data_IF_203156808791
#
_entry.id   IF_203156808791
#
_cell.length_a   1.000
_cell.length_b   1.000
_cell.length_c   1.000
_cell.angle_alpha   90.00
_cell.angle_beta   90.00
_cell.angle_gamma   90.00
#
_symmetry.space_group_name_H-M   'P 1'
#
loop_
_entity.id
_entity.type
_entity.pdbx_description
1 polymer ?
#
# COMPACT_ATOMS: atom_id res chain seq x y z
N UNK A 1 31.65 -13.87 -30.18
CA UNK A 1 31.95 -14.09 -28.77
C UNK A 1 29.99 -13.24 -27.94
N UNK A 2 29.39 -14.01 -27.68
CA UNK A 2 28.36 -13.10 -27.25
C UNK A 2 28.00 -13.36 -25.70
N UNK A 3 28.21 -11.52 -25.36
CA UNK A 3 28.97 -11.20 -24.01
C UNK A 3 27.13 -11.62 -23.49
N UNK A 4 26.96 -12.86 -22.82
CA UNK A 4 25.58 -12.64 -22.30
C UNK A 4 25.73 -11.87 -21.02
N UNK A 5 25.38 -10.38 -21.15
CA UNK A 5 24.91 -9.72 -19.53
C UNK A 5 24.40 -10.59 -18.83
N UNK A 6 24.67 -11.09 -17.69
CA UNK A 6 24.03 -11.58 -16.74
C UNK A 6 23.07 -10.78 -16.34
N UNK A 7 21.44 -10.59 -16.49
CA UNK A 7 20.36 -10.12 -16.04
C UNK A 7 21.15 -9.80 -14.40
N UNK A 8 21.33 -8.58 -13.66
CA UNK A 8 21.56 -8.67 -12.06
C UNK A 8 19.27 -9.12 -11.65
N UNK A 9 19.65 -9.95 -11.25
CA UNK A 9 18.28 -10.10 -10.28
C UNK A 9 18.58 -9.39 -9.03
N UNK A 10 17.66 -8.15 -9.54
CA UNK A 10 16.66 -7.34 -8.25
C UNK A 10 16.28 -8.29 -7.22
N UNK A 11 17.47 -7.89 -6.15
CA UNK A 11 17.37 -8.47 -4.74
C UNK A 11 16.05 -7.40 -3.62
N UNK A 12 15.84 -8.65 -2.61
CA UNK A 12 14.54 -7.60 -1.81
C UNK A 12 15.39 -6.46 -1.19
N UNK A 13 16.77 -6.69 -0.94
CA UNK A 13 17.40 -5.50 -0.32
C UNK A 13 17.56 -4.33 -1.32
N UNK A 14 17.74 -4.37 -3.00
CA UNK A 14 17.61 -3.79 -3.40
C UNK A 14 16.77 -2.90 -3.74
N UNK A 15 15.47 -3.46 -3.78
CA UNK A 15 14.20 -3.12 -3.98
C UNK A 15 13.80 -2.30 -2.67
N UNK A 16 14.27 -2.53 -1.46
CA UNK A 16 13.84 -1.40 -0.60
C UNK A 16 14.67 -0.81 -0.49
N UNK A 17 15.93 -0.22 -0.52
CA UNK A 17 17.05 0.74 -1.21
C UNK A 17 16.72 1.54 -2.16
N UNK A 18 15.96 1.16 -3.41
CA UNK A 18 15.11 1.88 -4.38
C UNK A 18 14.08 2.72 -3.72
N UNK A 19 13.19 2.36 -2.91
CA UNK A 19 12.22 3.13 -2.55
C UNK A 19 12.36 4.04 -1.41
N UNK A 20 13.45 3.55 -0.81
CA UNK A 20 13.82 4.14 0.51
C UNK A 20 15.52 5.13 1.17
N UNK A 21 15.76 5.93 2.24
CA UNK A 21 17.21 5.84 2.76
C UNK A 21 17.69 4.32 2.16
N UNK A 22 19.10 4.39 2.00
CA UNK A 22 19.92 3.28 1.86
C UNK A 22 20.09 2.41 3.16
N UNK A 23 19.77 0.96 3.17
CA UNK A 23 19.77 0.03 4.22
C UNK A 23 21.08 0.16 5.23
N UNK A 24 22.50 0.27 3.91
CA UNK A 24 23.91 0.52 4.09
C UNK A 24 23.98 1.66 5.95
N UNK A 25 22.57 2.69 5.49
CA UNK A 25 23.01 3.64 6.33
C UNK A 25 22.14 3.69 7.60
N UNK A 26 21.60 3.03 7.83
CA UNK A 26 20.32 2.29 9.17
C UNK A 26 19.99 1.01 9.40
N UNK A 27 20.45 0.14 10.35
CA UNK A 27 20.15 -1.36 10.71
C UNK A 27 19.23 -1.45 10.37
N UNK A 28 18.85 -2.79 9.93
CA UNK A 28 17.35 -3.33 9.85
C UNK A 28 16.72 -3.42 10.59
N UNK A 29 16.95 -3.43 12.06
CA UNK A 29 16.30 -3.45 13.05
C UNK A 29 15.77 -2.04 13.43
N UNK A 30 16.03 -1.03 13.16
CA UNK A 30 15.67 0.25 13.49
C UNK A 30 14.76 0.39 12.41
N UNK A 31 15.12 0.40 11.17
CA UNK A 31 14.65 0.63 9.69
C UNK A 31 13.16 0.29 9.94
N UNK A 32 12.84 -1.38 10.25
CA UNK A 32 12.15 -1.86 10.34
C UNK A 32 11.20 -1.50 11.63
N UNK A 33 12.16 -1.19 13.07
CA UNK A 33 10.82 -0.36 13.62
C UNK A 33 10.28 1.22 13.27
N UNK A 34 10.56 1.83 12.59
CA UNK A 34 10.13 3.20 11.96
C UNK A 34 8.97 2.64 10.77
N UNK A 35 8.61 1.74 9.79
CA UNK A 35 8.32 1.15 9.14
C UNK A 35 6.76 0.44 9.55
N UNK A 36 6.84 -0.31 11.13
CA UNK A 36 6.72 -1.39 11.41
C UNK A 36 5.30 -0.12 12.15
N UNK A 37 6.01 0.97 12.96
CA UNK A 37 5.18 2.04 13.65
C UNK A 37 4.00 2.19 13.05
N UNK A 38 3.98 2.31 11.86
CA UNK A 38 2.19 2.50 11.03
C UNK A 38 1.74 1.64 10.24
N UNK A 39 0.67 1.02 10.49
CA UNK A 39 -0.19 -0.03 9.72
C UNK A 39 0.02 0.51 7.89
N UNK A 40 -0.14 1.54 7.61
CA UNK A 40 -0.21 2.05 6.29
C UNK A 40 1.06 1.91 5.53
N UNK A 41 2.38 1.99 6.39
CA UNK A 41 3.87 1.52 5.74
C UNK A 41 3.96 0.44 6.12
N UNK A 42 3.61 -0.53 6.37
CA UNK A 42 3.58 -1.81 6.30
C UNK A 42 2.74 -2.58 4.98
N UNK A 43 1.51 -1.69 5.05
CA UNK A 43 1.12 -2.17 3.52
C UNK A 43 1.77 -1.49 2.26
N UNK A 44 2.32 -0.57 2.24
CA UNK A 44 2.46 0.23 1.09
C UNK A 44 3.90 -0.87 1.12
N UNK A 45 4.96 -1.15 1.95
CA UNK A 45 6.01 -2.08 1.71
C UNK A 45 5.71 -3.66 1.36
N UNK A 46 4.61 -4.39 2.03
CA UNK A 46 4.08 -5.55 1.81
C UNK A 46 3.38 -5.48 0.33
N UNK A 47 2.52 -4.26 -0.20
CA UNK A 47 1.93 -4.16 -1.59
C UNK A 47 3.12 -4.40 -2.58
N UNK A 48 3.92 -3.31 -2.79
CA UNK A 48 5.70 -3.00 -3.32
C UNK A 48 6.16 -4.80 -3.53
N UNK A 49 6.27 -5.05 -2.34
CA UNK A 49 7.30 -6.41 -2.22
C UNK A 49 6.40 -7.39 -3.14
N UNK A 50 5.11 -7.39 -2.72
CA UNK A 50 4.01 -8.51 -3.48
C UNK A 50 3.98 -8.38 -4.56
N UNK A 51 4.08 -7.21 -5.46
CA UNK A 51 3.88 -6.61 -6.98
C UNK A 51 5.22 -6.87 -7.49
N UNK A 52 6.39 -6.60 -6.88
CA UNK A 52 7.55 -6.75 -7.93
C UNK A 52 7.77 -8.25 -8.11
N UNK A 53 7.58 -8.58 -6.42
CA UNK A 53 8.14 -10.32 -7.00
C UNK A 53 7.06 -11.28 -7.83
N UNK A 54 6.15 -10.85 -8.27
CA UNK A 54 4.85 -10.93 -8.42
C UNK A 54 4.28 -11.89 -7.94
N UNK A 55 4.58 -12.50 -6.41
CA UNK A 55 4.23 -13.68 -5.59
C UNK A 55 2.80 -13.30 -4.81
N UNK A 56 2.31 -12.19 -4.93
CA UNK A 56 0.55 -11.94 -4.85
C UNK A 56 -0.09 -13.24 -5.59
N UNK A 57 0.42 -13.61 -6.94
CA UNK A 57 -0.50 -14.88 -7.47
C UNK A 57 -0.81 -16.17 -6.85
N UNK A 58 0.54 -16.90 -5.87
CA UNK A 58 0.74 -17.47 -4.81
C UNK A 58 0.07 -18.05 -3.81
N UNK A 59 -1.40 -16.93 -3.54
CA UNK A 59 -2.89 -16.78 -2.52
C UNK A 59 -3.21 -17.87 -3.64
N UNK A 60 -3.53 -18.03 -5.09
CA UNK A 60 -4.59 -18.93 -5.95
C UNK A 60 -4.05 -19.78 -6.51
N UNK A 61 -2.38 -19.75 -6.76
CA UNK A 61 -1.86 -20.62 -7.40
C UNK A 61 -0.67 -21.16 -6.33
N UNK A 62 -0.30 -21.73 -5.35
CA UNK A 62 0.61 -22.00 -4.61
C UNK A 62 1.72 -22.84 -5.00
N UNK A 63 3.01 -22.96 -4.86
CA UNK A 63 3.49 -24.48 -5.26
C UNK A 63 3.20 -25.60 -4.58
N UNK A 64 3.90 -26.74 -5.57
CA UNK A 64 3.22 -28.31 -5.11
C UNK A 64 3.56 -28.49 -3.37
N UNK A 65 2.83 -28.89 -3.22
CA UNK A 65 2.81 -29.26 -1.43
C UNK A 65 2.61 -28.44 -0.74
N UNK A 66 1.98 -27.05 -1.21
CA UNK A 66 1.72 -26.16 -0.55
C UNK A 66 0.41 -25.56 -0.42
N UNK A 67 -0.60 -24.39 0.59
CA UNK A 67 -1.61 -24.45 0.31
C UNK A 67 -1.63 -23.29 0.25
N UNK A 68 -3.09 -22.27 0.41
CA UNK A 68 -3.52 -20.95 1.00
C UNK A 68 -4.66 -21.16 0.98
N UNK A 69 -5.05 -20.63 2.22
CA UNK A 69 -4.62 -20.00 3.31
C UNK A 69 -3.55 -20.87 4.08
N UNK A 70 -2.55 -20.48 5.03
CA UNK A 70 -1.45 -21.29 5.39
C UNK A 70 -2.13 -22.18 6.15
N UNK A 71 -1.53 -23.91 6.34
CA UNK A 71 -1.85 -24.67 7.32
C UNK A 71 -1.11 -24.75 8.47
N UNK A 72 -1.50 -24.94 9.42
CA UNK A 72 -1.06 -25.54 10.51
C UNK A 72 -1.57 -27.26 11.21
N UNK A 73 -2.29 -27.99 9.74
CA UNK A 73 -2.20 -28.81 10.13
C UNK A 73 -1.91 -29.77 8.70
N UNK A 74 -1.26 -31.03 8.31
CA UNK A 74 -1.15 -31.70 7.20
C UNK A 74 -2.51 -31.88 5.97
N UNK A 75 -2.41 -31.30 5.08
CA UNK A 75 -3.44 -31.75 4.00
C UNK A 75 -3.50 -33.00 3.83
N UNK A 76 -4.39 -33.57 3.29
CA UNK A 76 -4.52 -35.29 2.94
C UNK A 76 -5.06 -34.76 1.14
N UNK A 77 -4.84 -35.29 0.15
CA UNK A 77 -4.74 -35.11 -1.16
C UNK A 77 -6.31 -35.05 -1.35
N UNK A 78 -7.52 -34.70 -0.14
CA UNK A 78 -8.72 -34.94 -0.81
C UNK A 78 -9.15 -33.12 -0.54
N UNK A 79 -8.71 -32.24 -1.06
CA UNK A 79 -9.01 -30.80 -1.24
C UNK A 79 -10.24 -30.64 -1.76
N UNK A 80 -11.41 -31.72 -1.93
CA UNK A 80 -12.80 -31.45 -2.41
C UNK A 80 -13.53 -32.03 -0.84
N UNK A 81 -13.19 -31.85 0.24
CA UNK A 81 -14.34 -31.17 1.18
C UNK A 81 -14.15 -30.25 1.43
N UNK A 82 -15.42 -29.26 1.22
CA UNK A 82 -15.56 -27.85 1.33
C UNK A 82 -15.96 -27.59 2.75
N UNK A 83 -16.50 -28.74 3.37
CA UNK A 83 -16.54 -28.22 4.52
C UNK A 83 -15.13 -27.57 5.79
N UNK A 84 -13.94 -28.54 5.03
CA UNK A 84 -12.83 -28.34 5.80
C UNK A 84 -12.32 -27.28 5.38
N UNK A 85 -11.94 -27.11 3.84
CA UNK A 85 -11.75 -25.87 3.35
C UNK A 85 -12.45 -24.47 4.06
N UNK A 86 -13.85 -24.31 4.28
CA UNK A 86 -14.49 -23.36 4.70
C UNK A 86 -13.92 -23.07 6.22
N UNK A 87 -13.86 -24.11 7.25
CA UNK A 87 -13.44 -23.77 8.40
C UNK A 87 -12.27 -23.25 8.56
N UNK A 88 -11.36 -23.59 7.46
CA UNK A 88 -9.88 -23.02 7.34
C UNK A 88 -9.90 -21.58 7.09
N UNK A 89 -10.34 -21.15 6.11
CA UNK A 89 -10.89 -19.87 5.91
C UNK A 89 -11.41 -18.97 7.03
N UNK A 90 -12.33 -19.80 7.33
CA UNK A 90 -12.92 -18.96 8.76
C UNK A 90 -11.98 -18.76 9.72
N UNK A 91 -10.92 -20.25 10.22
CA UNK A 91 -9.81 -19.59 11.44
C UNK A 91 -8.81 -18.76 10.82
N UNK A 92 -8.60 -18.86 9.18
CA UNK A 92 -7.37 -17.76 9.22
C UNK A 92 -7.95 -16.63 9.07
N UNK A 93 -9.35 -15.88 8.51
CA UNK A 93 -9.80 -14.81 8.73
C UNK A 93 -10.21 -14.09 9.78
N UNK A 94 -10.71 -15.14 11.01
CA UNK A 94 -10.61 -14.79 12.46
C UNK A 94 -8.98 -14.12 13.01
N UNK A 95 -7.34 -14.75 12.88
CA UNK A 95 -7.05 -14.42 13.34
C UNK A 95 -6.61 -13.09 12.28
N UNK A 96 -6.66 -13.14 11.29
CA UNK A 96 -6.45 -11.76 10.69
C UNK A 96 -7.08 -10.71 11.53
N UNK A 97 -8.62 -10.82 11.63
CA UNK A 97 -9.55 -9.90 12.08
C UNK A 97 -9.03 -9.75 13.93
N UNK A 98 -8.46 -10.27 14.54
CA UNK A 98 -8.04 -10.71 16.04
C UNK A 98 -6.84 -9.31 15.67
N UNK A 99 -5.51 -9.84 15.15
CA UNK A 99 -4.20 -9.61 14.78
C UNK A 99 -4.36 -7.56 14.40
N UNK A 100 -5.38 -7.91 13.07
CA UNK A 100 -6.10 -5.78 13.16
C UNK A 100 -6.51 -5.45 14.14
N UNK A 101 -7.90 -6.16 14.74
CA UNK A 101 -7.94 -5.34 15.91
C UNK A 101 -7.38 -4.90 16.98
N UNK A 102 -6.30 -5.70 17.30
CA UNK A 102 -4.74 -5.76 18.49
C UNK A 102 -4.22 -4.69 17.70
N UNK A 103 -3.72 -4.45 16.48
CA UNK A 103 -2.86 -3.43 16.05
C UNK A 103 -3.52 -2.28 16.10
N UNK A 104 -4.80 -1.88 15.97
CA UNK A 104 -5.63 -0.84 15.97
C UNK A 104 -5.46 -0.36 17.61
N UNK A 105 -6.07 -0.99 18.36
CA UNK A 105 -5.68 -0.84 20.38
C UNK A 105 -4.21 -0.32 20.39
N UNK A 106 -3.19 -1.19 19.57
CA UNK A 106 -1.57 -0.79 20.31
C UNK A 106 -1.21 0.33 19.31
N UNK A 107 -1.81 0.63 18.45
CA UNK A 107 -1.22 1.91 17.53
C UNK A 107 -1.44 3.09 18.38
N UNK A 108 -3.06 3.19 18.46
CA UNK A 108 -3.68 4.07 19.23
C UNK A 108 -2.95 4.42 20.60
N UNK A 109 -2.69 3.35 21.10
CA UNK A 109 -1.58 3.35 22.21
C UNK A 109 -0.07 3.59 22.57
N UNK A 110 0.28 4.36 21.06
CA UNK A 110 1.97 4.34 20.66
C UNK A 110 2.73 3.16 20.67
N UNK A 111 2.18 1.88 20.30
CA UNK A 111 2.51 0.57 20.69
C UNK A 111 2.74 -0.34 19.46
N UNK A 112 3.87 -1.60 19.78
CA UNK A 112 3.87 -1.92 18.24
C UNK A 112 3.75 -3.27 18.64
N UNK A 113 2.74 -4.48 18.06
CA UNK A 113 2.79 -5.83 18.47
C UNK A 113 4.24 -6.39 18.42
N UNK A 114 4.10 -7.25 19.47
CA UNK A 114 4.91 -8.13 19.58
C UNK A 114 5.19 -9.53 18.54
N UNK A 115 4.03 -9.96 17.67
CA UNK A 115 3.67 -10.81 16.80
C UNK A 115 4.40 -10.00 15.57
N UNK A 116 4.88 -9.11 15.41
CA UNK A 116 5.49 -8.57 14.10
C UNK A 116 7.14 -9.38 14.13
N UNK A 117 7.72 -9.41 14.93
CA UNK A 117 8.90 -9.94 14.76
C UNK A 117 8.68 -11.41 14.02
N UNK A 118 7.87 -11.73 13.97
CA UNK A 118 8.13 -13.39 13.30
C UNK A 118 8.14 -13.11 11.49
N UNK A 119 7.54 -11.50 11.37
CA UNK A 119 7.80 -10.97 9.42
C UNK A 119 8.47 -9.93 9.58
N UNK A 120 9.16 -9.47 10.40
CA UNK A 120 10.43 -8.98 10.76
C UNK A 120 11.79 -10.32 10.24
N UNK A 121 11.79 -11.07 11.07
CA UNK A 121 12.52 -12.34 11.05
C UNK A 121 12.47 -12.85 9.37
N UNK A 122 11.43 -13.29 9.21
CA UNK A 122 11.29 -13.56 7.87
C UNK A 122 11.91 -12.63 6.78
N UNK A 123 11.21 -11.76 6.11
CA UNK A 123 11.78 -10.41 5.70
C UNK A 123 13.47 -10.18 6.00
N UNK A 124 14.07 -9.90 6.93
CA UNK A 124 15.52 -9.94 7.02
C UNK A 124 16.33 -10.79 6.86
N UNK A 125 15.53 -12.31 6.94
CA UNK A 125 16.59 -13.48 6.36
C UNK A 125 16.19 -13.77 5.02
N UNK A 126 15.36 -12.86 4.03
CA UNK A 126 15.48 -13.06 2.76
C UNK A 126 15.98 -11.54 1.97
N UNK A 127 16.67 -10.93 2.87
CA UNK A 127 17.15 -9.37 2.23
C UNK A 127 18.23 -9.40 0.78
N UNK A 128 18.94 -10.68 0.66
CA UNK A 128 19.86 -10.87 -0.25
C UNK A 128 19.60 -11.71 -1.11
N UNK A 129 18.16 -12.24 -1.15
CA UNK A 129 17.29 -13.19 -1.89
C UNK A 129 16.88 -12.42 -3.42
N UNK A 130 17.02 -12.77 -4.47
CA UNK A 130 16.31 -12.58 -5.22
C UNK A 130 14.80 -12.82 -5.39
N UNK A 131 14.11 -11.80 -5.92
CA UNK A 131 12.53 -11.26 -5.76
C UNK A 131 11.91 -12.55 -6.11
N UNK A 132 12.82 -13.53 -7.17
CA UNK A 132 11.79 -14.30 -7.86
C UNK A 132 11.85 -15.87 -7.05
N UNK A 133 13.01 -15.61 -6.12
CA UNK A 133 13.76 -17.10 -5.34
C UNK A 133 12.84 -16.92 -3.97
N UNK A 134 12.09 -16.01 -3.54
CA UNK A 134 11.63 -15.84 -2.00
C UNK A 134 11.26 -17.17 -1.95
N UNK A 135 11.16 -17.80 -0.83
CA UNK A 135 11.06 -18.81 -0.26
C UNK A 135 9.50 -18.61 -0.22
N UNK A 136 8.57 -20.17 -0.01
CA UNK A 136 7.40 -20.09 0.46
C UNK A 136 6.57 -19.04 1.82
N UNK A 137 7.83 -19.65 2.68
CA UNK A 137 7.33 -19.11 4.30
C UNK A 137 7.69 -17.85 4.22
N UNK A 138 8.29 -16.60 3.76
CA UNK A 138 7.98 -15.69 3.21
C UNK A 138 7.50 -15.03 3.01
N UNK A 139 6.94 -15.16 1.52
CA UNK A 139 5.58 -15.54 0.59
C UNK A 139 4.40 -15.45 1.70
N UNK A 140 4.19 -16.36 2.48
CA UNK A 140 2.92 -16.61 3.69
C UNK A 140 3.07 -15.74 4.01
N UNK A 141 4.15 -15.06 4.61
CA UNK A 141 4.77 -14.15 5.41
C UNK A 141 4.12 -12.71 5.00
N UNK A 142 4.46 -12.34 3.75
CA UNK A 142 3.74 -10.80 3.46
C UNK A 142 2.47 -10.94 2.78
N UNK A 143 1.82 -12.12 2.66
CA UNK A 143 0.85 -12.25 2.10
C UNK A 143 -0.40 -12.32 3.46
N UNK A 144 -0.24 -12.46 4.49
CA UNK A 144 -0.40 -13.03 5.81
C UNK A 144 -0.51 -11.43 6.16
N UNK A 145 0.58 -10.54 6.23
CA UNK A 145 0.82 -9.39 6.82
C UNK A 145 0.07 -8.85 5.75
N UNK A 146 -0.10 -8.59 4.68
CA UNK A 146 -0.88 -7.74 3.90
C UNK A 146 -2.52 -7.34 4.38
N UNK A 147 -3.08 -9.16 4.26
CA UNK A 147 -4.08 -8.96 4.70
C UNK A 147 -4.56 -8.33 6.02
N UNK A 148 -3.60 -8.87 6.83
CA UNK A 148 -3.37 -7.76 8.46
C UNK A 148 -3.63 -6.34 8.36
N UNK A 149 -2.42 -5.98 7.80
CA UNK A 149 -3.03 -4.56 7.54
C UNK A 149 -3.79 -3.69 7.11
N UNK A 150 -4.37 -4.60 5.76
CA UNK A 150 -5.92 -4.01 4.85
C UNK A 150 -6.61 -4.29 5.82
N UNK A 151 -7.05 -4.90 6.83
CA UNK A 151 -7.93 -5.35 7.82
C UNK A 151 -7.85 -3.92 8.72
N UNK A 152 -6.71 -3.86 9.25
CA UNK A 152 -6.79 -2.59 10.18
C UNK A 152 -7.52 -1.72 9.53
N UNK A 153 -7.92 -0.79 8.43
CA UNK A 153 -8.39 -0.45 7.66
C UNK A 153 -9.68 -0.01 7.35
N UNK A 154 -9.97 -1.11 7.53
CA UNK A 154 -12.00 -1.69 7.76
C UNK A 154 -12.54 -0.55 8.19
N UNK A 155 -13.84 -0.05 7.38
CA UNK A 155 -14.21 1.14 7.52
C UNK A 155 -13.72 2.47 7.90
N UNK A 156 -12.12 2.26 6.98
CA UNK A 156 -11.91 3.23 6.84
C UNK A 156 -11.99 4.20 5.10
N UNK A 157 -12.17 5.47 4.86
CA UNK A 157 -12.65 5.52 3.62
C UNK A 157 -14.03 6.93 3.69
N UNK A 158 -14.73 6.80 2.83
CA UNK A 158 -15.85 8.17 2.61
C UNK A 158 -16.95 7.35 3.31
N UNK A 159 -17.74 7.62 4.71
CA UNK A 159 -18.48 7.54 5.32
C UNK A 159 -18.60 8.20 6.99
N UNK A 160 -19.46 7.44 7.57
CA UNK A 160 -19.74 8.26 9.11
C UNK A 160 -18.49 7.64 9.85
N UNK A 161 -18.64 8.33 10.79
CA UNK A 161 -17.26 7.89 12.45
C UNK A 161 -17.99 6.49 12.78
N UNK A 162 -16.80 5.65 12.90
CA UNK A 162 -17.00 4.57 13.59
C UNK A 162 -17.66 4.81 14.93
N UNK A 163 -18.02 3.46 15.79
CA UNK A 163 -18.85 4.03 17.13
C UNK A 163 -17.57 3.04 18.14
N UNK A 164 -16.74 2.28 17.59
CA UNK A 164 -15.60 1.85 18.46
C UNK A 164 -14.65 2.98 18.42
N UNK A 165 -13.80 2.76 19.71
CA UNK A 165 -12.97 4.34 19.52
C UNK A 165 -11.74 4.06 19.38
N UNK A 166 -10.93 2.57 19.29
CA UNK A 166 -9.83 2.31 18.73
C UNK A 166 -9.82 2.68 17.19
N UNK A 167 -11.35 2.23 16.33
CA UNK A 167 -11.83 2.56 14.98
C UNK A 167 -11.68 3.95 14.73
N UNK A 168 -12.47 4.38 15.79
CA UNK A 168 -12.62 5.96 15.50
C UNK A 168 -10.96 6.73 15.63
N UNK A 169 -10.51 6.04 16.33
CA UNK A 169 -8.59 6.92 16.66
C UNK A 169 -8.46 6.79 14.98
N UNK A 170 -8.14 6.04 14.91
CA UNK A 170 -7.41 5.49 13.22
C UNK A 170 -8.11 6.21 12.31
N UNK A 171 -9.29 5.95 12.23
CA UNK A 171 -10.20 6.87 11.22
C UNK A 171 -9.57 8.48 11.34
N UNK A 172 -9.92 9.10 12.37
CA UNK A 172 -9.22 10.54 12.72
C UNK A 172 -7.89 10.86 11.89
N UNK A 173 -7.02 9.87 12.33
CA UNK A 173 -5.52 9.91 12.00
C UNK A 173 -5.88 9.72 10.48
N UNK A 174 -6.14 8.65 9.85
CA UNK A 174 -5.82 8.59 8.60
C UNK A 174 -6.55 9.92 8.11
N UNK A 175 -7.94 10.24 8.19
CA UNK A 175 -8.72 11.35 7.57
C UNK A 175 -6.99 13.34 8.01
N UNK A 176 -6.76 13.43 8.85
CA UNK A 176 -5.63 14.00 9.23
C UNK A 176 -4.40 13.77 7.89
N UNK A 177 -3.84 12.69 8.53
CA UNK A 177 -2.49 11.98 7.04
C UNK A 177 -3.03 12.52 5.26
N UNK A 178 -4.01 12.15 4.84
CA UNK A 178 -4.94 12.70 4.14
C UNK A 178 -5.08 13.81 3.63
N UNK A 179 -5.59 14.64 4.33
CA UNK A 179 -5.34 16.05 4.29
C UNK A 179 -4.13 17.00 4.41
N UNK A 180 -3.31 16.25 5.30
CA UNK A 180 -1.88 17.11 5.15
C UNK A 180 -0.76 16.77 3.83
N UNK A 181 -1.29 15.40 4.03
CA UNK A 181 -0.43 14.58 3.16
C UNK A 181 -0.68 14.17 1.52
N UNK A 182 -1.84 14.17 1.29
CA UNK A 182 -2.23 13.37 0.32
C UNK A 182 -2.29 11.86 0.59
N UNK A 183 -1.80 11.09 1.50
CA UNK A 183 -1.43 9.82 1.51
C UNK A 183 -1.69 9.58 3.10
N UNK A 184 -2.07 7.98 3.67
CA UNK A 184 -1.94 7.23 4.93
C UNK A 184 -0.70 7.09 5.11
N UNK A 185 0.33 6.69 4.36
CA UNK A 185 1.20 6.42 4.61
C UNK A 185 2.32 7.90 4.89
N UNK A 186 3.32 7.34 5.37
CA UNK A 186 4.87 8.20 5.91
C UNK A 186 5.96 8.03 4.57
N UNK A 187 5.42 7.67 3.60
CA UNK A 187 6.66 7.09 2.67
C UNK A 187 6.13 8.30 1.97
N UNK A 188 7.59 8.77 0.90
CA UNK A 188 7.37 9.99 0.11
C UNK A 188 6.48 9.63 -0.97
N UNK A 189 5.57 10.66 -0.88
CA UNK A 189 4.48 10.94 -2.05
C UNK A 189 5.07 10.69 -3.51
N UNK A 190 6.50 11.48 -3.55
CA UNK A 190 6.50 11.15 -5.21
C UNK A 190 7.01 9.67 -5.19
N UNK A 191 7.52 8.45 -4.48
CA UNK A 191 7.60 7.10 -5.43
C UNK A 191 5.96 6.63 -4.54
N UNK A 192 5.54 6.71 -3.99
CA UNK A 192 3.51 5.69 -3.57
C UNK A 192 3.00 6.49 -2.77
N UNK A 193 1.45 6.77 -2.91
CA UNK A 193 1.01 7.53 -1.87
C UNK A 193 -0.04 5.77 -1.53
N UNK A 194 -0.72 5.78 -0.21
CA UNK A 194 -1.27 4.66 -0.20
C UNK A 194 -2.79 5.46 0.61
N UNK A 195 -3.95 5.11 -0.30
CA UNK A 195 -5.16 5.96 -0.10
C UNK A 195 -6.26 4.71 -0.04
N UNK A 196 -7.27 5.25 0.66
CA UNK A 196 -8.67 4.20 1.16
C UNK A 196 -9.14 4.00 -0.15
N UNK A 197 -9.89 2.98 -0.63
CA UNK A 197 -10.41 2.20 -1.55
C UNK A 197 -12.03 2.14 -0.93
N UNK A 198 -12.13 2.93 -2.20
CA UNK A 198 -14.06 2.83 -2.61
C UNK A 198 -14.41 1.80 -2.84
N UNK A 199 -13.67 0.82 -4.23
CA UNK A 199 -14.26 0.30 -4.88
C UNK A 199 -13.25 -0.73 -5.03
N UNK A 200 -13.83 -2.32 -4.71
CA UNK A 200 -12.61 -3.47 -4.93
C UNK A 200 -13.10 -3.84 -6.75
N UNK A 201 -11.93 -4.24 -7.36
CA UNK A 201 -12.43 -4.81 -8.79
C UNK A 201 -12.76 -6.28 -8.34
N UNK A 202 -14.21 -6.75 -8.77
CA UNK A 202 -14.53 -7.61 -8.60
C UNK A 202 -13.76 -8.88 -9.24
N UNK A 203 -13.29 -8.64 -10.26
CA UNK A 203 -12.74 -9.58 -11.49
C UNK A 203 -10.98 -8.79 -11.61
N UNK A 204 -9.97 -10.11 -12.19
CA UNK A 204 -8.64 -10.26 -12.09
C UNK A 204 -8.13 -10.51 -11.25
N UNK A 205 -6.85 -10.92 -11.52
CA UNK A 205 -5.80 -11.48 -10.51
C UNK A 205 -4.94 -10.31 -10.81
N UNK A 206 -5.08 -8.90 -9.86
CA UNK A 206 -4.07 -8.05 -10.11
C UNK A 206 -3.80 -7.54 -8.44
N UNK A 207 -2.58 -7.20 -8.12
CA UNK A 207 -2.76 -6.56 -6.87
C UNK A 207 -3.79 -5.36 -5.86
N UNK A 208 -4.12 -4.91 -6.99
CA UNK A 208 -5.48 -3.96 -6.85
C UNK A 208 -6.44 -4.64 -6.32
N UNK A 209 -6.82 -6.27 -6.89
CA UNK A 209 -7.89 -6.81 -6.29
C UNK A 209 -7.52 -7.58 -5.22
N UNK A 210 -6.04 -8.06 -4.69
CA UNK A 210 -6.01 -8.25 -3.66
C UNK A 210 -6.17 -7.51 -2.67
N UNK A 211 -6.20 -6.38 -1.96
CA UNK A 211 -6.77 -5.79 -1.14
C UNK A 211 -8.21 -4.93 -0.83
N UNK A 212 -8.89 -5.03 -0.19
CA UNK A 212 -10.14 -4.35 -0.28
C UNK A 212 -10.22 -3.07 0.58
N UNK A 213 -9.64 -2.49 1.15
CA UNK A 213 -9.78 -1.13 1.97
C UNK A 213 -9.03 0.03 1.46
N UNK A 214 -7.58 -0.82 1.39
CA UNK A 214 -6.58 0.36 0.81
C UNK A 214 -6.01 0.18 -0.57
N UNK A 215 -5.44 0.87 -1.28
CA UNK A 215 -4.35 0.88 -2.62
C UNK A 215 -3.15 1.63 -2.81
N UNK A 216 -2.24 1.33 -3.31
CA UNK A 216 -1.23 1.73 -3.70
C UNK A 216 -1.00 2.67 -4.93
N UNK A 217 -1.26 3.99 -4.95
CA UNK A 217 -1.17 4.46 -5.82
C UNK A 217 0.55 5.15 -6.66
N UNK A 218 1.08 4.63 -7.78
CA UNK A 218 1.75 5.12 -8.33
C UNK A 218 2.03 5.96 -9.31
N UNK A 219 1.73 7.54 -9.15
CA UNK A 219 1.11 8.58 -10.18
C UNK A 219 2.09 9.54 -9.76
N UNK A 220 2.34 10.36 -10.95
CA UNK A 220 2.54 11.40 -10.37
C UNK A 220 1.54 13.01 -10.40
N UNK A 221 0.40 12.89 -10.39
CA UNK A 221 -0.82 13.09 -10.18
C UNK A 221 -1.38 13.48 -8.80
N UNK A 222 -0.90 14.97 -7.95
CA UNK A 222 -0.99 15.25 -6.45
C UNK A 222 -2.44 14.43 -6.49
N UNK A 223 -2.62 14.47 -4.91
CA UNK A 223 -3.53 13.55 -4.58
C UNK A 223 -4.47 14.70 -3.22
N UNK A 224 -5.21 15.89 -3.26
CA UNK A 224 -5.58 16.35 -2.48
C UNK A 224 -6.66 16.13 -1.55
N UNK A 225 -6.64 16.08 -0.39
CA UNK A 225 -8.26 15.42 0.73
C UNK A 225 -8.60 16.80 0.94
N UNK A 226 -10.11 17.61 -0.17
CA UNK A 226 -10.52 18.70 0.40
C UNK A 226 -11.66 18.62 1.29
N UNK A 227 -12.56 17.56 1.47
CA UNK A 227 -13.36 16.81 2.25
C UNK A 227 -13.43 16.21 3.28
N UNK A 228 -13.34 16.60 4.28
CA UNK A 228 -13.29 15.69 5.59
C UNK A 228 -15.16 15.55 5.33
N UNK A 229 -15.28 14.08 6.51
CA UNK A 229 -16.34 13.45 6.36
C UNK A 229 -17.78 14.09 6.51
N UNK A 230 -17.92 15.20 7.24
CA UNK A 230 -18.61 15.94 8.28
C UNK A 230 -18.88 17.09 6.94
N UNK A 231 -18.09 17.38 5.86
CA UNK A 231 -18.27 18.04 4.77
C UNK A 231 -18.89 17.50 3.20
N UNK A 232 -18.95 16.00 4.02
CA UNK A 232 -19.93 15.62 2.55
C UNK A 232 -21.33 15.30 2.83
N UNK A 233 -21.48 15.37 4.43
CA UNK A 233 -22.83 15.89 4.67
C UNK A 233 -24.01 16.60 3.78
N UNK A 234 -25.15 16.26 3.28
CA UNK A 234 -25.63 17.40 1.87
C UNK A 234 -25.17 17.22 0.99
N UNK A 235 -23.92 16.79 0.43
CA UNK A 235 -23.56 16.59 -0.73
C UNK A 235 -23.61 15.37 -1.58
N UNK A 236 -23.82 13.70 -0.38
CA UNK A 236 -24.25 12.52 -0.66
C UNK A 236 -25.61 12.22 -0.91
N UNK A 237 -26.20 12.28 -1.71
CA UNK A 237 -27.85 11.61 -1.97
C UNK A 237 -28.31 10.74 -1.07
N UNK A 238 -29.55 10.51 -0.77
CA UNK A 238 -30.16 9.27 -0.21
C UNK A 238 -30.10 7.90 -0.45
N UNK A 239 -29.31 7.54 -1.87
CA UNK A 239 -29.60 6.57 -2.36
C UNK A 239 -27.90 6.21 -2.05
N UNK A 240 -26.81 7.18 -1.77
CA UNK A 240 -25.61 6.91 -1.32
C UNK A 240 -24.32 7.89 -2.59
N UNK A 241 -25.07 8.39 -3.36
CA UNK A 241 -23.87 8.62 -4.34
C UNK A 241 -23.63 10.22 -4.21
N UNK A 242 -22.77 10.45 -4.86
CA UNK A 242 -22.04 11.87 -4.98
C UNK A 242 -22.50 12.36 -6.50
N UNK A 243 -22.66 13.67 -6.23
CA UNK A 243 -23.01 14.37 -7.35
C UNK A 243 -21.50 15.14 -7.93
N UNK A 244 -20.80 14.22 -8.51
CA UNK A 244 -19.77 14.98 -9.40
C UNK A 244 -19.50 15.31 -10.50
N UNK A 245 -18.97 17.32 -10.27
CA UNK A 245 -19.10 17.47 -11.77
C UNK A 245 -17.47 17.55 -12.01
N UNK A 246 -16.97 16.78 -13.05
CA UNK A 246 -15.67 16.95 -13.04
C UNK A 246 -15.68 17.65 -14.15
N UNK A 247 -14.57 18.54 -14.22
CA UNK A 247 -14.28 19.15 -15.63
C UNK A 247 -12.81 19.19 -15.73
N UNK A 248 -12.25 18.73 -17.07
CA UNK A 248 -10.97 19.22 -17.34
C UNK A 248 -10.45 20.27 -17.38
N UNK A 249 -9.46 20.56 -16.91
CA UNK A 249 -8.58 21.28 -16.61
C UNK A 249 -6.90 21.41 -16.32
N UNK A 250 -6.33 22.47 -17.16
CA UNK A 250 -6.95 23.37 -18.01
C UNK A 250 -7.92 23.06 -18.67
N UNK A 251 -9.19 23.80 -19.76
CA UNK A 251 -9.26 23.07 -20.54
C UNK A 251 -8.97 22.97 -22.37
N UNK A 252 -6.67 23.85 -22.20
CA UNK A 252 -6.27 23.92 -23.55
C UNK A 252 -4.95 23.82 -22.69
N UNK A 253 -3.96 22.73 -23.10
CA UNK A 253 -2.82 22.50 -22.70
C UNK A 253 -1.74 23.01 -23.94
N UNK A 254 -1.14 23.94 -23.99
CA UNK A 254 -0.35 24.72 -24.58
C UNK A 254 1.11 24.58 -24.34
N UNK A 255 2.42 24.05 -25.24
CA UNK A 255 3.75 23.62 -25.17
C UNK A 255 4.03 24.96 -23.65
N UNK A 256 3.54 26.55 -24.14
CA UNK A 256 4.14 27.40 -23.33
C UNK A 256 3.50 27.26 -22.06
N UNK A 257 2.79 26.31 -21.66
CA UNK A 257 2.14 25.70 -19.78
C UNK A 257 3.43 25.04 -19.26
N UNK A 258 4.89 24.88 -19.95
CA UNK A 258 5.27 23.87 -19.36
C UNK A 258 6.78 24.85 -18.95
N UNK A 259 7.03 25.11 -17.66
CA UNK A 259 8.33 25.85 -17.97
C UNK A 259 9.63 25.36 -17.25
N UNK A 260 10.86 25.77 -17.62
CA UNK A 260 12.06 24.46 -16.83
C UNK A 260 11.66 25.28 -15.48
N UNK A 261 12.31 24.09 -14.27
CA UNK A 261 12.40 24.01 -12.99
C UNK A 261 14.10 24.40 -13.02
N UNK A 262 13.69 26.07 -12.12
CA UNK A 262 14.95 26.46 -11.73
C UNK A 262 15.92 26.30 -10.75
N UNK A 263 15.31 25.20 -9.92
CA UNK A 263 15.98 24.77 -8.68
C UNK A 263 15.23 23.12 -8.51
N UNK A 264 15.84 22.47 -8.86
CA UNK A 264 16.31 20.87 -8.80
C UNK A 264 16.71 20.50 -7.03
N UNK A 265 15.73 20.23 -6.12
CA UNK A 265 16.06 19.93 -4.47
C UNK A 265 17.18 19.08 -4.48
N UNK A 266 16.97 18.05 -5.93
CA UNK A 266 17.70 16.50 -5.34
C UNK A 266 18.07 16.34 -6.97
N UNK A 267 18.89 17.01 -7.86
CA UNK A 267 19.19 16.59 -8.96
C UNK A 267 19.59 15.32 -9.55
N UNK A 268 19.03 14.63 -10.30
CA UNK A 268 19.23 13.60 -11.06
C UNK A 268 20.09 13.41 -11.84
N UNK A 269 21.41 12.89 -12.16
CA UNK A 269 22.03 13.00 -13.20
C UNK A 269 22.24 12.04 -14.39
N UNK A 270 21.37 13.27 -14.99
CA UNK A 270 21.15 13.39 -16.46
C UNK A 270 21.97 13.49 -17.61
N UNK A 271 21.87 13.49 -18.95
CA UNK A 271 22.79 13.89 -20.19
C UNK A 271 22.00 14.92 -20.29
N UNK A 272 23.20 15.76 -20.84
CA UNK A 272 22.90 17.61 -21.00
C UNK A 272 21.94 17.67 -21.53
N UNK A 273 21.75 16.70 -22.51
CA UNK A 273 20.49 16.91 -23.41
C UNK A 273 18.91 17.04 -22.85
N UNK A 274 19.02 16.65 -21.67
CA UNK A 274 17.41 16.51 -21.01
C UNK A 274 17.93 17.56 -19.68
N UNK A 275 16.61 17.86 -19.45
CA UNK A 275 16.10 19.10 -18.37
C UNK A 275 14.99 18.91 -17.69
N UNK A 276 14.19 19.48 -16.47
CA UNK A 276 13.84 19.28 -15.48
C UNK A 276 12.47 20.47 -16.02
N UNK A 277 11.04 20.22 -16.20
CA UNK A 277 10.16 20.99 -16.44
C UNK A 277 8.63 20.89 -15.65
N UNK A 278 7.99 21.96 -15.20
CA UNK A 278 7.13 21.89 -13.88
C UNK A 278 5.99 22.70 -14.96
N UNK A 279 5.19 21.92 -14.51
CA UNK A 279 3.38 22.29 -15.45
C UNK A 279 2.98 23.43 -14.23
N UNK A 280 2.65 24.97 -15.55
CA UNK A 280 2.60 26.10 -14.44
C UNK A 280 1.53 26.73 -15.73
N UNK A 281 0.24 26.55 -15.70
CA UNK A 281 -0.35 27.21 -16.84
C UNK A 281 -1.04 29.17 -16.51
N UNK A 282 -0.45 29.89 -17.10
CA UNK A 282 -0.87 31.43 -16.66
C UNK A 282 -2.43 31.85 -16.90
N UNK A 283 -2.81 30.87 -17.63
CA UNK A 283 -4.28 31.30 -17.52
C UNK A 283 -5.27 30.51 -16.84
N UNK A 284 -4.46 30.12 -15.63
CA UNK A 284 -5.55 28.81 -14.55
C UNK A 284 -5.68 29.57 -13.19
N UNK A 285 -5.60 30.62 -12.75
CA UNK A 285 -6.04 30.98 -11.65
C UNK A 285 -7.43 31.54 -11.67
N UNK A 286 -8.31 30.92 -11.92
CA UNK A 286 -10.35 31.16 -11.50
C UNK A 286 -9.89 30.92 -9.79
N UNK A 287 -10.17 31.83 -9.08
CA UNK A 287 -10.81 31.76 -7.77
C UNK A 287 -11.67 31.24 -8.08
N UNK A 288 -11.74 30.15 -7.71
CA UNK A 288 -13.06 29.21 -7.29
C UNK A 288 -13.51 29.93 -5.58
N UNK A 289 -13.93 30.37 -5.88
CA UNK A 289 -14.72 31.10 -4.27
C UNK A 289 -16.02 30.11 -4.18
N UNK A 290 -15.28 29.17 -3.26
CA UNK A 290 -16.43 28.39 -2.57
C UNK A 290 -17.42 28.67 -1.16
#
# INVERSE_FOLDING_TARGET
>A
MANHIAATRETLRDLLESLLVPLDEVPFDLWWSQVSEWPADVFALTWVLLESSGAYRLAVAPPSGHTWPPNDWPVTPEWRDTCQVNERITRWRKRVDQRAAQWREQVANRASPLWLGQYKDAISGALDVPLQELDWHVVVGLLELHAIVDAVYVGTGVGESPQDSHQQWIWRKTFEMLRHKGTVANWPTTTLRVLPKMRTPQSGLSMGSFSHHLCVVRSEVDVRWILGPDKLSGRVTDDGRLRLLVVPWPFSVEPSDFVPVREVSHPIQMDETFDFFTFDPEHGEVALEL
#
